data_IF_689136376405
#
_entry.id   IF_689136376405
#
_cell.length_a   1.000
_cell.length_b   1.000
_cell.length_c   1.000
_cell.angle_alpha   90.00
_cell.angle_beta   90.00
_cell.angle_gamma   90.00
#
_symmetry.space_group_name_H-M   'P 1'
#
loop_
_entity.id
_entity.type
_entity.pdbx_description
1 polymer ?
#
# COMPACT_ATOMS: atom_id res chain seq x y z
N UNK A 1 41.34 -29.88 -8.26
CA UNK A 1 40.05 -30.31 -9.29
C UNK A 1 39.13 -29.77 -8.45
N UNK A 2 38.64 -29.89 -6.97
CA UNK A 2 37.59 -29.67 -6.18
C UNK A 2 37.26 -28.26 -5.82
N UNK A 3 38.36 -27.15 -6.09
CA UNK A 3 37.77 -25.46 -5.79
C UNK A 3 37.74 -25.24 -7.13
N UNK A 4 38.52 -25.40 -8.25
CA UNK A 4 37.69 -24.79 -9.93
C UNK A 4 36.55 -25.52 -9.81
N UNK A 5 35.99 -26.67 -9.50
CA UNK A 5 34.45 -27.25 -9.81
C UNK A 5 33.70 -26.45 -8.72
N UNK A 6 33.84 -25.71 -7.66
CA UNK A 6 33.18 -25.49 -6.61
C UNK A 6 32.59 -24.09 -7.51
N UNK A 7 33.94 -23.54 -7.47
CA UNK A 7 33.72 -21.70 -8.63
C UNK A 7 33.09 -22.06 -9.59
N UNK A 8 33.29 -23.03 -10.49
CA UNK A 8 31.91 -23.57 -11.74
C UNK A 8 30.44 -23.39 -10.93
N UNK A 9 30.37 -24.60 -10.68
CA UNK A 9 28.90 -24.17 -9.76
C UNK A 9 28.27 -23.40 -9.28
N UNK A 10 29.40 -22.20 -8.75
CA UNK A 10 28.60 -20.54 -8.13
C UNK A 10 28.16 -20.10 -9.83
N UNK A 11 28.99 -20.09 -10.75
CA UNK A 11 27.93 -19.21 -11.47
C UNK A 11 27.27 -19.39 -12.28
N UNK A 12 26.59 -20.97 -11.90
CA UNK A 12 25.33 -21.51 -12.73
C UNK A 12 23.73 -21.00 -12.04
N UNK A 13 24.30 -20.69 -10.61
CA UNK A 13 23.28 -19.90 -9.88
C UNK A 13 22.76 -18.65 -10.01
N UNK A 14 23.69 -17.89 -11.07
CA UNK A 14 23.94 -16.75 -11.27
C UNK A 14 23.12 -16.18 -12.55
N UNK A 15 23.30 -17.03 -13.49
CA UNK A 15 22.08 -16.89 -14.42
C UNK A 15 20.86 -17.66 -14.53
N UNK A 16 20.22 -17.91 -13.83
CA UNK A 16 18.56 -18.48 -13.26
C UNK A 16 17.84 -17.34 -13.36
N UNK A 17 17.82 -15.87 -13.61
CA UNK A 17 17.38 -14.89 -14.37
C UNK A 17 16.25 -15.48 -15.49
N UNK A 18 15.59 -15.56 -15.07
CA UNK A 18 14.15 -15.77 -15.63
C UNK A 18 13.57 -14.42 -16.57
N UNK A 19 13.72 -14.46 -17.80
CA UNK A 19 12.81 -13.41 -18.78
C UNK A 19 11.45 -13.94 -18.32
N UNK A 20 10.95 -12.93 -17.62
CA UNK A 20 9.11 -12.58 -17.27
C UNK A 20 8.94 -12.38 -18.75
N UNK A 21 8.74 -12.95 -19.46
CA UNK A 21 7.98 -12.51 -20.74
C UNK A 21 6.82 -12.31 -20.44
N UNK A 22 6.65 -11.28 -19.90
CA UNK A 22 4.74 -10.73 -19.85
C UNK A 22 4.63 -10.93 -21.37
N UNK A 23 4.00 -11.80 -21.47
CA UNK A 23 3.36 -11.55 -22.85
C UNK A 23 2.05 -10.27 -22.85
N UNK A 24 2.34 -9.29 -23.23
CA UNK A 24 1.05 -8.16 -23.22
C UNK A 24 0.25 -8.93 -24.03
N UNK A 25 -0.94 -9.10 -23.27
CA UNK A 25 -2.35 -9.53 -23.46
C UNK A 25 -2.68 -8.60 -24.04
N UNK A 26 -3.54 -8.22 -25.66
CA UNK A 26 -3.91 -7.02 -26.01
C UNK A 26 -5.74 -7.21 -25.11
N UNK A 27 -5.56 -6.39 -24.27
CA UNK A 27 -7.00 -6.42 -23.53
C UNK A 27 -8.02 -5.81 -24.45
N UNK A 28 -8.92 -5.86 -25.48
CA UNK A 28 -9.48 -4.30 -25.84
C UNK A 28 -10.17 -3.43 -24.68
N UNK A 29 -10.01 -2.32 -24.93
CA UNK A 29 -10.45 -1.17 -24.19
C UNK A 29 -11.80 -1.12 -24.77
N UNK A 30 -12.98 -2.03 -23.87
CA UNK A 30 -14.42 -1.78 -23.78
C UNK A 30 -14.57 -0.75 -22.80
N UNK A 31 -16.27 -0.77 -22.19
CA UNK A 31 -16.41 0.20 -20.87
C UNK A 31 -16.32 -0.53 -19.86
N UNK A 32 -16.48 -1.53 -19.83
CA UNK A 32 -16.03 -1.76 -18.44
C UNK A 32 -14.81 -1.72 -18.31
N UNK A 33 -13.71 -2.33 -19.26
CA UNK A 33 -12.28 -2.29 -18.66
C UNK A 33 -12.02 -0.81 -18.18
N UNK A 34 -12.25 0.47 -19.48
CA UNK A 34 -12.36 1.30 -18.71
C UNK A 34 -12.66 1.61 -16.92
N UNK A 35 -13.76 1.48 -16.99
CA UNK A 35 -14.50 1.39 -15.78
C UNK A 35 -13.53 0.61 -14.51
N UNK A 36 -12.97 -0.60 -15.12
CA UNK A 36 -12.38 -1.19 -14.16
C UNK A 36 -10.87 0.09 -13.32
N UNK A 37 -10.38 -0.04 -14.67
CA UNK A 37 -8.95 0.92 -14.63
C UNK A 37 -9.48 2.63 -13.79
N UNK A 38 -10.76 3.16 -14.10
CA UNK A 38 -11.15 3.95 -12.82
C UNK A 38 -10.90 3.53 -11.78
N UNK A 39 -11.87 2.39 -11.34
CA UNK A 39 -12.13 2.09 -10.36
C UNK A 39 -10.77 1.76 -8.97
N UNK A 40 -9.68 1.70 -10.11
CA UNK A 40 -8.08 1.33 -9.50
C UNK A 40 -8.21 2.10 -9.22
N UNK A 41 -8.39 3.53 -9.08
CA UNK A 41 -7.75 4.79 -8.47
C UNK A 41 -8.50 5.01 -7.59
N UNK A 42 -9.03 4.55 -7.19
CA UNK A 42 -9.57 4.75 -5.34
C UNK A 42 -8.95 3.80 -4.35
N UNK A 43 -8.03 3.06 -4.88
CA UNK A 43 -6.92 2.82 -4.00
C UNK A 43 -5.59 3.69 -4.34
N UNK A 44 -5.35 4.47 -4.89
CA UNK A 44 -4.76 5.48 -4.21
C UNK A 44 -4.28 5.85 -2.59
N UNK A 45 -2.59 5.59 -2.56
CA UNK A 45 -2.82 5.87 -0.83
C UNK A 45 -2.50 7.25 -0.48
N UNK A 46 -3.51 7.76 0.28
CA UNK A 46 -3.61 9.23 0.72
C UNK A 46 -4.41 9.18 1.97
N UNK A 47 -4.29 10.37 2.49
CA UNK A 47 -5.19 11.00 4.22
C UNK A 47 -5.89 12.22 3.13
N UNK A 48 -7.15 11.67 3.76
CA UNK A 48 -8.65 12.49 3.26
C UNK A 48 -8.22 13.13 5.01
N UNK A 49 -9.16 14.15 5.44
CA UNK A 49 -9.85 15.19 6.08
C UNK A 49 -10.32 15.96 6.16
N UNK A 50 -11.69 15.32 7.14
CA UNK A 50 -12.40 16.35 7.22
C UNK A 50 -13.03 16.83 8.56
N UNK A 51 -13.13 18.07 8.75
CA UNK A 51 -13.70 18.68 9.74
C UNK A 51 -15.29 18.74 10.31
N UNK A 52 -15.37 17.90 12.15
CA UNK A 52 -16.56 18.04 12.07
C UNK A 52 -16.68 19.03 13.35
N UNK A 53 -17.84 19.06 13.53
CA UNK A 53 -17.75 19.81 15.41
C UNK A 53 -17.37 19.56 16.22
N UNK A 54 -16.65 18.17 16.43
CA UNK A 54 -15.97 17.12 17.63
C UNK A 54 -14.82 16.83 17.10
N UNK A 55 -14.21 17.52 15.83
CA UNK A 55 -12.71 17.30 15.75
C UNK A 55 -12.54 16.84 14.57
N UNK A 56 -11.33 16.98 13.83
CA UNK A 56 -11.24 16.32 12.58
C UNK A 56 -11.09 14.68 12.78
N UNK A 57 -11.85 14.32 11.26
CA UNK A 57 -12.03 12.17 11.33
C UNK A 57 -10.82 12.79 9.93
N UNK A 58 -9.79 11.79 9.84
CA UNK A 58 -8.89 11.66 8.98
C UNK A 58 -9.44 9.86 7.99
N UNK A 59 -8.72 9.96 7.19
CA UNK A 59 -9.05 8.10 6.52
C UNK A 59 -7.96 7.92 5.21
N UNK A 60 -7.02 7.30 6.24
CA UNK A 60 -6.23 6.31 5.60
C UNK A 60 -6.84 5.76 4.17
N UNK A 61 -6.92 5.91 3.14
CA UNK A 61 -7.38 5.31 1.59
C UNK A 61 -5.95 4.39 0.80
N UNK A 62 -6.43 3.34 0.28
CA UNK A 62 -5.15 2.76 -0.40
C UNK A 62 -4.48 1.47 0.39
N UNK A 63 -4.49 2.13 1.63
CA UNK A 63 -3.14 1.37 2.24
C UNK A 63 -3.29 -0.36 2.19
N UNK A 64 -5.09 -0.21 2.18
CA UNK A 64 -5.44 -2.34 2.54
C UNK A 64 -6.72 -2.04 1.55
N UNK A 65 -7.48 -3.40 1.66
CA UNK A 65 -9.19 -3.34 1.55
C UNK A 65 -9.63 -2.62 2.00
N UNK A 66 -9.46 -2.76 3.26
CA UNK A 66 -10.67 -1.64 4.30
C UNK A 66 -9.76 -0.19 4.55
N UNK A 67 -10.41 1.21 4.63
CA UNK A 67 -9.35 2.30 5.30
C UNK A 67 -9.42 2.16 6.69
N UNK A 68 -8.17 2.52 7.21
CA UNK A 68 -7.91 3.06 8.01
C UNK A 68 -8.22 4.67 9.01
N UNK A 69 -9.29 4.75 9.90
CA UNK A 69 -9.67 5.57 10.47
C UNK A 69 -9.46 6.48 11.45
N UNK A 70 -8.46 7.83 11.76
CA UNK A 70 -8.20 8.16 13.08
C UNK A 70 -9.33 9.60 13.57
N UNK A 71 -9.97 8.96 14.37
CA UNK A 71 -11.13 10.41 14.48
C UNK A 71 -10.11 11.24 15.79
N UNK A 72 -9.93 12.51 15.50
CA UNK A 72 -9.49 13.45 16.35
C UNK A 72 -10.46 13.54 17.85
N UNK A 73 -10.08 13.19 19.61
CA UNK A 73 -10.49 14.30 20.30
C UNK A 73 -9.30 14.47 21.61
N UNK A 74 -10.22 15.47 22.19
CA UNK A 74 -9.27 16.10 23.29
C UNK A 74 -8.68 15.49 24.08
N UNK A 75 -8.54 13.98 25.05
CA UNK A 75 -7.53 13.32 25.47
C UNK A 75 -6.84 12.27 24.83
N UNK A 76 -6.94 12.47 23.35
CA UNK A 76 -6.48 11.04 22.48
C UNK A 76 -7.32 10.49 21.52
N UNK A 77 -7.23 10.28 20.55
CA UNK A 77 -7.54 9.87 18.94
C UNK A 77 -8.22 8.52 19.29
N UNK A 78 -8.97 7.80 18.52
CA UNK A 78 -9.49 6.70 17.91
C UNK A 78 -9.21 6.66 16.60
N UNK A 79 -8.65 4.98 16.80
CA UNK A 79 -8.49 4.30 15.26
C UNK A 79 -9.31 3.52 15.21
N UNK A 80 -10.16 3.53 14.15
CA UNK A 80 -10.68 2.84 13.96
C UNK A 80 -10.62 1.62 12.70
N UNK A 81 -10.46 0.39 12.84
CA UNK A 81 -9.74 -0.94 11.91
C UNK A 81 -8.03 0.03 11.72
N UNK A 82 -7.56 -1.11 11.69
CA UNK A 82 -6.03 -0.83 11.78
C UNK A 82 -5.30 -2.11 10.98
N UNK A 83 -5.67 -1.70 9.51
CA UNK A 83 -5.12 -2.72 8.61
C UNK A 83 -4.56 -3.95 8.63
N UNK A 84 -4.78 -4.91 7.41
CA UNK A 84 -4.86 -6.42 7.84
C UNK A 84 -2.77 -6.54 7.88
N UNK A 85 -1.97 -5.87 8.46
CA UNK A 85 -0.99 -6.31 8.69
C UNK A 85 -0.14 -4.88 10.24
N UNK A 86 0.36 -5.18 10.55
CA UNK A 86 1.55 -4.55 11.62
C UNK A 86 2.26 -3.51 10.48
N UNK A 87 2.98 -3.95 9.86
CA UNK A 87 3.59 -3.26 8.19
C UNK A 87 2.83 -2.01 8.27
N UNK A 88 2.05 -2.16 7.14
CA UNK A 88 0.99 -1.38 7.28
C UNK A 88 0.40 -0.25 8.02
N UNK A 89 -0.38 -0.97 9.21
CA UNK A 89 -0.31 -0.39 10.14
C UNK A 89 0.55 0.62 11.34
N UNK A 90 1.89 0.16 10.97
CA UNK A 90 2.52 1.48 11.42
C UNK A 90 3.23 2.66 10.14
N UNK A 91 3.01 2.58 8.96
CA UNK A 91 3.11 3.44 8.21
C UNK A 91 1.36 4.46 8.22
N UNK A 92 0.08 3.62 8.46
CA UNK A 92 -0.39 4.49 8.43
C UNK A 92 -0.67 5.60 9.98
N UNK A 93 -0.30 4.29 11.18
CA UNK A 93 0.42 5.26 12.55
C UNK A 93 1.07 6.71 11.78
N UNK A 94 2.20 6.63 11.18
CA UNK A 94 2.92 7.57 11.27
C UNK A 94 2.15 9.01 10.13
N UNK A 95 1.63 8.69 9.30
CA UNK A 95 1.18 9.69 8.72
C UNK A 95 0.05 9.89 9.56
N UNK A 96 -1.23 9.50 9.81
CA UNK A 96 -1.69 10.07 11.25
C UNK A 96 -1.40 10.71 12.31
N UNK A 97 -0.26 10.70 12.96
CA UNK A 97 0.99 11.32 13.53
C UNK A 97 0.96 12.56 13.09
N UNK A 98 1.13 12.90 12.16
CA UNK A 98 1.72 14.24 11.20
C UNK A 98 0.52 14.87 11.27
N UNK A 99 -0.82 14.38 11.19
CA UNK A 99 -1.67 15.17 11.34
C UNK A 99 -2.41 15.72 12.60
N UNK A 100 -1.75 15.12 13.97
CA UNK A 100 -2.41 15.21 14.96
C UNK A 100 -1.84 16.70 15.12
N UNK A 101 -2.96 17.66 15.49
CA UNK A 101 -3.00 19.00 15.65
C UNK A 101 -2.55 18.92 17.45
N UNK A 102 -1.66 19.89 17.82
CA UNK A 102 -1.05 19.83 19.19
C UNK A 102 -1.40 21.70 19.18
N UNK A 103 -2.99 21.35 20.15
CA UNK A 103 -3.43 22.29 20.79
C UNK A 103 -2.64 23.06 22.28
#
# INVERSE_FOLDING_TARGET
MNKFLVVFSSFIFLYSCSDSNSSDIDIPLTSEVESLIEHSQEFEKKILSYETPGGTIHFAIGFGIANSIMVEGENGNIIIDAADSVYEAEKIYALFREKIRIL
#
